data_IF_528974716457
#
_entry.id   IF_528974716457
#
_cell.length_a   1.000
_cell.length_b   1.000
_cell.length_c   1.000
_cell.angle_alpha   90.00
_cell.angle_beta   90.00
_cell.angle_gamma   90.00
#
_symmetry.space_group_name_H-M   'P 1'
#
loop_
_entity.id
_entity.type
_entity.pdbx_description
1 polymer ?
#
# COMPACT_ATOMS: atom_id res chain seq x y z
N UNK A 1 7.31 -50.25 -43.54
CA UNK A 1 7.62 -49.56 -42.75
C UNK A 1 7.21 -48.27 -42.24
N UNK A 2 5.75 -48.76 -41.11
CA UNK A 2 5.26 -47.33 -41.50
C UNK A 2 5.06 -47.19 -40.11
N UNK A 3 5.25 -45.51 -39.64
CA UNK A 3 4.50 -45.36 -38.38
C UNK A 3 4.38 -43.81 -38.17
N UNK A 4 4.09 -43.20 -39.04
CA UNK A 4 3.29 -41.80 -38.42
C UNK A 4 2.44 -42.09 -38.63
N UNK A 5 1.93 -41.95 -37.60
CA UNK A 5 0.09 -41.59 -37.32
C UNK A 5 -0.14 -42.40 -35.59
N UNK A 6 0.49 -41.60 -34.76
CA UNK A 6 0.03 -41.68 -33.30
C UNK A 6 0.10 -40.37 -32.35
N UNK A 7 -0.58 -39.16 -33.17
CA UNK A 7 -1.69 -37.48 -32.69
C UNK A 7 -2.79 -37.67 -32.93
N UNK A 8 -3.88 -38.58 -31.74
CA UNK A 8 -5.03 -37.97 -32.03
C UNK A 8 -6.16 -39.35 -31.16
N UNK A 9 -5.89 -39.78 -29.80
CA UNK A 9 -6.48 -40.44 -29.51
C UNK A 9 -6.32 -40.58 -27.24
N UNK A 10 -6.26 -39.14 -26.92
CA UNK A 10 -6.80 -39.44 -25.54
C UNK A 10 -7.55 -37.85 -25.46
N UNK A 11 -8.38 -37.90 -26.26
CA UNK A 11 -9.93 -36.83 -25.38
C UNK A 11 -10.54 -37.65 -25.59
N UNK A 12 -11.36 -38.15 -25.00
CA UNK A 12 -12.74 -38.86 -24.05
C UNK A 12 -12.84 -39.58 -22.82
N UNK A 13 -13.75 -38.91 -22.11
CA UNK A 13 -13.99 -39.79 -21.38
C UNK A 13 -13.65 -40.93 -20.22
N UNK A 14 -13.47 -39.68 -18.75
CA UNK A 14 -14.08 -40.15 -18.16
C UNK A 14 -14.69 -39.34 -16.76
N UNK A 15 -16.18 -38.90 -17.14
CA UNK A 15 -17.38 -38.89 -16.40
C UNK A 15 -17.09 -39.91 -15.20
N UNK A 16 -17.63 -39.78 -13.82
CA UNK A 16 -18.60 -38.70 -13.41
C UNK A 16 -17.87 -39.50 -11.53
N UNK A 17 -18.02 -38.05 -10.32
CA UNK A 17 -18.95 -37.96 -9.60
C UNK A 17 -18.38 -37.00 -9.24
N UNK A 18 -19.83 -36.40 -8.88
CA UNK A 18 -19.99 -34.86 -8.10
C UNK A 18 -19.45 -34.75 -6.44
N UNK A 19 -19.18 -33.79 -6.73
CA UNK A 19 -18.88 -32.31 -5.36
C UNK A 19 -19.53 -31.53 -5.70
N UNK A 20 -20.52 -30.99 -6.45
CA UNK A 20 -20.63 -29.47 -6.90
C UNK A 20 -20.68 -28.96 -5.36
N UNK A 21 -19.80 -27.93 -4.84
CA UNK A 21 -19.51 -26.97 -3.81
C UNK A 21 -20.22 -25.69 -4.73
N UNK A 22 -21.33 -25.24 -5.19
CA UNK A 22 -21.66 -23.93 -5.56
C UNK A 22 -21.15 -22.85 -5.17
N UNK A 23 -19.60 -22.71 -5.90
CA UNK A 23 -19.72 -21.16 -6.00
C UNK A 23 -20.45 -19.99 -6.75
N UNK A 24 -21.10 -19.99 -5.03
CA UNK A 24 -22.37 -18.88 -5.33
C UNK A 24 -21.54 -17.48 -6.17
N UNK A 25 -22.42 -17.20 -7.20
CA UNK A 25 -21.78 -16.03 -7.88
C UNK A 25 -21.79 -14.65 -6.68
N UNK A 26 -20.27 -13.88 -6.76
CA UNK A 26 -19.95 -13.00 -6.26
C UNK A 26 -20.99 -11.64 -6.51
N UNK A 27 -22.36 -11.94 -6.10
CA UNK A 27 -23.10 -10.21 -6.08
C UNK A 27 -22.50 -9.53 -5.49
N UNK A 28 -22.08 -8.30 -6.12
CA UNK A 28 -21.38 -6.89 -5.69
C UNK A 28 -22.78 -6.77 -4.81
N UNK A 29 -22.45 -7.03 -3.71
CA UNK A 29 -23.55 -6.66 -2.38
C UNK A 29 -22.94 -5.48 -1.61
N UNK A 30 -23.46 -4.71 -2.22
CA UNK A 30 -23.45 -3.40 -1.35
C UNK A 30 -24.17 -3.11 -0.06
N UNK A 31 -23.92 -3.96 1.10
CA UNK A 31 -24.58 -4.46 2.26
C UNK A 31 -24.84 -3.30 2.90
N UNK A 32 -25.69 -2.94 2.59
CA UNK A 32 -26.56 -2.16 3.93
C UNK A 32 -26.10 -2.50 5.51
N UNK A 33 -25.07 -1.51 6.01
CA UNK A 33 -24.41 -1.41 7.39
C UNK A 33 -23.91 -2.49 7.53
N UNK A 34 -22.83 -2.93 6.65
CA UNK A 34 -21.43 -3.62 7.14
C UNK A 34 -20.57 -2.31 8.35
N UNK A 35 -20.10 -2.78 9.46
CA UNK A 35 -19.62 -1.70 10.48
C UNK A 35 -18.56 -1.20 9.04
N UNK A 36 -18.57 0.23 9.37
CA UNK A 36 -17.18 0.70 8.27
C UNK A 36 -16.38 0.38 8.89
N UNK A 37 -14.78 -0.17 7.89
CA UNK A 37 -13.67 -0.80 8.48
C UNK A 37 -13.16 1.07 8.25
N UNK A 38 -11.69 0.96 9.15
CA UNK A 38 -10.99 2.65 9.12
C UNK A 38 -11.48 3.21 7.79
N UNK A 39 -11.10 4.63 7.67
CA UNK A 39 -11.26 4.84 6.73
C UNK A 39 -9.57 5.39 6.53
N UNK A 40 -9.11 5.07 5.19
CA UNK A 40 -7.74 4.76 4.82
C UNK A 40 -7.80 6.43 4.08
N UNK A 41 -6.29 6.91 4.16
CA UNK A 41 -6.07 8.01 3.60
C UNK A 41 -4.49 8.09 3.36
N UNK A 42 -4.00 8.09 2.28
CA UNK A 42 -2.53 8.29 2.14
C UNK A 42 -2.20 9.47 1.72
N UNK A 43 -1.01 10.06 2.55
CA UNK A 43 -0.38 11.31 1.98
C UNK A 43 0.49 11.32 0.83
N UNK A 44 0.33 12.15 -0.12
CA UNK A 44 0.76 12.03 -1.34
C UNK A 44 1.70 13.68 -1.14
N UNK A 45 2.68 13.68 -1.86
CA UNK A 45 3.94 14.65 -2.20
C UNK A 45 4.84 14.53 -2.67
N UNK A 46 5.35 15.44 -3.24
CA UNK A 46 7.44 15.20 -4.41
C UNK A 46 8.07 15.35 -3.01
N UNK A 47 9.28 14.39 -3.39
CA UNK A 47 10.65 14.22 -2.62
C UNK A 47 10.80 15.59 -1.88
N UNK A 48 11.37 15.17 -0.35
CA UNK A 48 11.58 16.10 0.37
C UNK A 48 10.74 17.29 0.89
N UNK A 49 9.08 17.36 0.25
CA UNK A 49 8.16 18.45 0.63
C UNK A 49 7.68 18.48 1.76
N UNK A 50 8.38 17.54 2.88
CA UNK A 50 7.67 17.45 4.42
C UNK A 50 6.74 16.51 4.38
N UNK A 51 6.33 15.36 3.89
CA UNK A 51 5.85 14.44 4.06
C UNK A 51 5.50 13.93 5.41
N UNK A 52 6.85 13.46 6.19
CA UNK A 52 7.68 12.71 6.98
C UNK A 52 7.17 13.77 8.42
N UNK A 53 7.51 14.88 8.20
CA UNK A 53 7.33 16.36 8.91
C UNK A 53 5.59 16.26 9.34
N UNK A 54 4.92 15.94 8.20
CA UNK A 54 3.32 16.29 8.70
C UNK A 54 2.67 15.09 9.20
N UNK A 55 3.65 13.78 8.87
CA UNK A 55 2.91 12.73 9.12
C UNK A 55 3.25 13.00 10.77
N UNK A 56 4.61 13.47 11.21
CA UNK A 56 5.02 13.71 12.82
C UNK A 56 4.05 14.06 13.47
N UNK A 57 3.33 15.45 12.80
CA UNK A 57 2.74 16.09 13.43
C UNK A 57 1.12 15.45 13.19
N UNK A 58 0.65 14.81 12.83
CA UNK A 58 -0.19 14.02 12.88
C UNK A 58 -0.42 12.97 13.77
N UNK A 59 0.32 12.10 14.14
CA UNK A 59 1.10 11.54 14.97
C UNK A 59 0.75 11.85 16.10
N UNK A 60 0.94 13.43 16.50
CA UNK A 60 0.74 13.99 18.20
C UNK A 60 -0.21 14.43 17.85
N UNK A 61 -0.68 14.84 16.75
CA UNK A 61 -2.54 15.12 17.08
C UNK A 61 -3.22 14.35 17.73
N UNK A 62 -3.60 13.31 16.19
CA UNK A 62 -4.40 12.03 16.80
C UNK A 62 -3.75 10.76 17.07
N UNK A 63 -3.55 10.69 18.32
CA UNK A 63 -2.44 9.09 18.95
C UNK A 63 -3.83 7.94 18.48
N UNK A 64 -4.83 8.70 18.56
CA UNK A 64 -5.61 7.67 18.20
C UNK A 64 -5.39 6.44 16.47
N UNK A 65 -5.22 7.21 15.69
CA UNK A 65 -4.98 7.04 14.19
C UNK A 65 -3.31 6.18 14.22
N UNK A 66 -4.18 5.16 13.42
CA UNK A 66 -3.20 4.52 12.72
C UNK A 66 -2.22 4.80 11.71
N UNK A 67 -0.69 5.11 11.83
CA UNK A 67 -0.05 5.61 10.74
C UNK A 67 1.05 4.67 10.20
N UNK A 68 0.65 4.40 8.96
CA UNK A 68 1.97 3.50 8.44
C UNK A 68 2.89 4.43 7.64
N UNK A 69 4.18 4.36 7.99
CA UNK A 69 5.24 4.91 7.16
C UNK A 69 5.48 4.44 5.89
N UNK A 70 6.36 5.46 5.33
CA UNK A 70 7.20 4.67 3.83
C UNK A 70 8.35 3.62 4.41
N UNK A 71 8.51 2.43 3.95
CA UNK A 71 9.40 1.26 4.46
C UNK A 71 10.47 1.89 3.36
N UNK A 72 10.92 2.98 3.94
CA UNK A 72 11.98 3.40 3.29
C UNK A 72 13.35 2.83 3.48
N UNK A 73 13.54 2.72 5.17
CA UNK A 73 14.53 1.68 5.78
C UNK A 73 14.39 0.21 5.30
N UNK A 74 13.77 -0.24 4.67
CA UNK A 74 13.71 -1.63 3.86
C UNK A 74 14.25 -1.56 2.97
N UNK A 75 14.29 -0.58 1.89
CA UNK A 75 15.04 -0.03 0.93
C UNK A 75 16.73 0.25 0.92
N UNK A 76 16.89 0.49 2.04
CA UNK A 76 18.04 1.35 2.48
C UNK A 76 19.34 -0.43 2.93
N UNK A 77 18.12 -1.31 3.42
CA UNK A 77 18.86 -2.35 4.14
C UNK A 77 17.92 -3.74 3.41
N UNK A 78 18.15 -4.12 2.20
CA UNK A 78 17.50 -4.74 1.65
C UNK A 78 18.01 -7.15 2.36
N UNK A 79 17.25 -7.20 3.08
CA UNK A 79 17.35 -8.76 3.45
C UNK A 79 16.61 -9.61 2.71
N UNK A 80 17.32 -10.85 2.73
CA UNK A 80 17.02 -12.05 1.93
C UNK A 80 16.32 -12.31 2.84
N UNK A 81 14.89 -12.80 2.89
CA UNK A 81 14.10 -13.86 3.39
C UNK A 81 14.36 -15.04 3.04
N UNK A 82 14.79 -16.08 4.50
CA UNK A 82 14.72 -17.21 4.24
C UNK A 82 16.13 -17.47 4.94
N UNK A 83 17.38 -17.05 5.38
CA UNK A 83 18.78 -17.72 5.58
C UNK A 83 18.94 -17.89 6.76
N UNK A 84 17.69 -18.20 7.50
CA UNK A 84 18.09 -18.70 9.21
C UNK A 84 19.21 -19.76 9.53
N UNK A 85 19.49 -20.64 8.41
CA UNK A 85 20.80 -21.32 9.00
C UNK A 85 21.91 -21.19 7.49
N UNK A 86 23.49 -21.42 8.00
CA UNK A 86 24.60 -21.06 7.44
C UNK A 86 24.88 -19.48 6.46
N UNK A 87 26.22 -19.52 7.69
CA UNK A 87 26.96 -18.23 6.61
C UNK A 87 26.65 -16.76 6.65
N UNK A 88 26.96 -15.74 7.38
CA UNK A 88 26.56 -14.34 7.48
C UNK A 88 25.50 -13.96 6.79
N UNK A 89 24.71 -13.25 7.29
CA UNK A 89 23.33 -12.68 6.74
C UNK A 89 23.53 -11.31 5.93
N UNK A 90 23.99 -11.74 5.02
CA UNK A 90 24.35 -10.80 3.56
C UNK A 90 23.17 -9.75 3.54
N UNK A 91 23.96 -8.53 4.16
CA UNK A 91 23.04 -7.35 3.14
C UNK A 91 22.90 -7.48 2.35
N UNK A 92 22.16 -7.33 1.68
CA UNK A 92 21.84 -7.19 -0.26
C UNK A 92 22.19 -6.26 -0.59
N UNK A 93 22.67 -5.03 0.42
CA UNK A 93 23.08 -3.66 -0.14
C UNK A 93 21.55 -2.39 0.19
N UNK A 94 21.47 -1.63 -0.26
CA UNK A 94 20.78 -0.12 -0.41
C UNK A 94 20.44 -0.12 -2.06
N UNK A 95 19.13 -1.03 -2.29
CA UNK A 95 18.44 -0.74 -3.72
C UNK A 95 17.97 0.57 -3.91
N UNK A 96 17.86 1.36 -2.82
CA UNK A 96 17.45 2.68 -2.91
C UNK A 96 18.79 3.94 -3.48
N UNK A 97 19.48 3.21 -3.42
CA UNK A 97 21.29 4.07 -3.79
C UNK A 97 21.47 3.11 -5.04
N UNK A 98 21.17 2.36 -5.26
CA UNK A 98 21.57 1.45 -6.24
C UNK A 98 20.23 1.84 -8.00
N UNK A 99 19.57 2.27 -7.51
CA UNK A 99 18.33 2.77 -8.09
C UNK A 99 18.88 4.34 -8.53
N UNK A 100 19.21 5.26 -8.01
CA UNK A 100 19.90 6.30 -7.90
C UNK A 100 21.40 6.03 -9.31
N UNK A 101 21.64 5.39 -8.61
CA UNK A 101 23.25 4.90 -9.45
C UNK A 101 23.17 4.36 -10.49
N UNK A 102 21.88 3.45 -10.80
CA UNK A 102 21.81 2.61 -12.58
C UNK A 102 20.65 3.20 -12.66
N UNK A 103 19.71 3.83 -13.10
CA UNK A 103 18.26 3.47 -13.16
C UNK A 103 17.93 2.87 -14.23
N UNK A 104 18.73 2.94 -15.31
CA UNK A 104 17.92 1.72 -16.67
C UNK A 104 18.80 -0.03 -16.27
N UNK A 105 19.03 -0.30 -15.14
CA UNK A 105 19.64 -0.87 -14.34
C UNK A 105 19.03 -1.84 -13.10
N UNK A 106 18.40 -0.55 -12.49
CA UNK A 106 17.82 -0.83 -11.40
C UNK A 106 16.49 -0.34 -10.90
N UNK A 107 15.65 0.00 -11.85
CA UNK A 107 14.56 0.85 -11.83
C UNK A 107 13.09 -0.02 -11.54
N UNK A 108 13.62 -0.61 -12.41
CA UNK A 108 12.35 -2.10 -12.20
C UNK A 108 11.96 -2.72 -11.37
N UNK A 109 13.68 -3.06 -10.79
CA UNK A 109 13.79 -3.92 -9.52
C UNK A 109 13.35 -3.02 -8.39
N UNK A 110 13.27 -1.76 -8.33
CA UNK A 110 13.30 -0.81 -7.20
C UNK A 110 11.88 -0.34 -7.12
N UNK A 111 11.36 -0.11 -8.17
CA UNK A 111 9.84 0.15 -8.33
C UNK A 111 8.51 -1.12 -8.00
N UNK A 112 9.28 -2.31 -8.48
CA UNK A 112 8.68 -3.12 -7.78
C UNK A 112 8.75 -3.76 -6.70
N UNK A 113 9.94 -3.57 -6.10
CA UNK A 113 10.75 -3.52 -4.90
C UNK A 113 9.54 -2.47 -3.69
N UNK A 114 9.63 -1.28 -4.04
CA UNK A 114 8.65 -0.09 -3.07
C UNK A 114 7.41 -0.68 -3.62
N UNK A 115 6.60 -1.40 -4.48
CA UNK A 115 5.12 -1.31 -4.92
C UNK A 115 4.67 -2.48 -3.93
N UNK A 116 5.44 -3.12 -4.01
CA UNK A 116 5.25 -4.98 -3.46
C UNK A 116 5.21 -4.20 -1.81
N UNK A 117 6.42 -3.92 -1.31
CA UNK A 117 6.70 -3.32 0.19
C UNK A 117 5.10 -2.36 0.49
N UNK A 118 5.02 -1.25 -0.23
CA UNK A 118 3.68 -1.08 0.18
C UNK A 118 2.03 -1.42 0.35
N UNK A 119 1.93 -2.31 -0.58
CA UNK A 119 0.96 -3.61 -1.08
C UNK A 119 1.00 -4.25 0.52
N UNK A 120 1.87 -4.67 0.81
CA UNK A 120 2.15 -5.48 1.75
C UNK A 120 1.51 -4.78 3.04
N UNK A 121 1.99 -3.58 3.57
CA UNK A 121 1.43 -2.86 4.50
C UNK A 121 0.19 -2.45 4.59
N UNK A 122 -0.64 -1.83 2.92
CA UNK A 122 -1.81 -1.79 3.21
C UNK A 122 -2.76 -2.93 3.36
N UNK A 123 -2.33 -4.29 3.53
CA UNK A 123 -3.05 -5.28 3.47
C UNK A 123 -2.70 -5.87 4.99
N UNK A 124 -2.25 -5.30 5.67
CA UNK A 124 -1.51 -5.68 7.05
C UNK A 124 -3.31 -5.48 7.84
N UNK A 125 -3.56 -6.52 8.68
CA UNK A 125 -4.59 -6.53 9.50
C UNK A 125 -4.57 -4.76 10.27
N UNK A 126 -5.83 -4.52 10.27
CA UNK A 126 -5.92 -3.23 11.15
C UNK A 126 -5.84 -3.54 12.79
N UNK A 127 -4.92 -2.12 13.74
CA UNK A 127 -4.87 -3.68 14.91
C UNK A 127 -6.09 -2.95 15.67
N UNK A 128 -6.42 -4.40 16.18
CA UNK A 128 -7.42 -4.25 17.17
C UNK A 128 -7.82 -3.46 18.28
N UNK A 129 -7.33 -2.18 19.06
CA UNK A 129 -6.64 -1.43 20.12
C UNK A 129 -7.23 -0.33 19.06
N UNK A 130 -7.00 -0.04 18.00
CA UNK A 130 -7.88 1.30 17.45
C UNK A 130 -9.34 1.04 16.99
N UNK A 131 -9.76 0.00 16.65
CA UNK A 131 -10.87 -0.75 16.12
C UNK A 131 -12.01 -0.18 16.88
N UNK A 132 -11.74 0.24 18.32
CA UNK A 132 -13.02 -0.15 19.29
C UNK A 132 -13.51 1.94 19.12
N UNK A 133 -12.98 2.64 18.26
CA UNK A 133 -13.02 3.90 18.03
C UNK A 133 -14.04 4.07 17.21
N UNK A 134 -15.38 4.99 17.54
CA UNK A 134 -16.13 4.80 16.18
C UNK A 134 -15.44 5.57 15.38
N UNK A 135 -14.10 6.54 14.74
CA UNK A 135 -13.85 7.27 14.16
C UNK A 135 -11.92 6.61 13.81
N UNK A 136 -12.08 5.10 13.52
CA UNK A 136 -11.18 4.89 13.05
C UNK A 136 -10.37 4.68 11.73
N UNK A 137 -9.55 5.87 11.97
CA UNK A 137 -8.61 6.39 10.76
C UNK A 137 -7.45 5.75 10.51
N UNK A 138 -7.03 5.11 9.45
CA UNK A 138 -5.29 4.75 8.53
C UNK A 138 -4.94 5.29 7.87
N UNK A 139 -3.64 5.95 7.89
CA UNK A 139 -2.89 6.98 6.89
C UNK A 139 -1.55 6.01 6.92
N UNK A 140 -1.48 6.38 5.26
CA UNK A 140 -0.69 5.87 4.88
C UNK A 140 0.13 6.79 4.10
N UNK A 141 1.46 6.67 4.68
CA UNK A 141 2.90 7.85 3.80
C UNK A 141 2.98 7.05 1.97
N UNK A 142 2.47 7.36 1.29
CA UNK A 142 2.52 7.43 0.17
C UNK A 142 1.47 6.11 0.14
N UNK A 143 1.11 5.93 -1.27
CA UNK A 143 0.31 4.31 -1.93
C UNK A 143 0.55 3.48 -3.02
N UNK A 144 0.32 2.67 -3.19
CA UNK A 144 0.39 1.87 -4.28
C UNK A 144 0.01 2.65 -5.72
N UNK A 145 -0.77 3.41 -5.58
CA UNK A 145 -1.01 4.53 -6.57
C UNK A 145 0.01 5.45 -6.83
N UNK A 146 0.74 6.13 -6.11
CA UNK A 146 1.96 6.49 -6.29
C UNK A 146 2.77 5.73 -7.13
N UNK A 147 3.62 4.70 -7.69
CA UNK A 147 4.09 3.96 -8.03
C UNK A 147 3.91 4.03 -9.67
N UNK A 148 2.45 4.01 -9.52
CA UNK A 148 1.77 3.51 -11.35
C UNK A 148 0.32 4.84 -11.06
N UNK A 149 0.31 6.06 -12.18
CA UNK A 149 -0.37 6.80 -12.38
C UNK A 149 -1.46 6.31 -13.11
N UNK A 150 -2.04 4.85 -13.03
CA UNK A 150 -3.61 4.68 -13.51
C UNK A 150 -4.73 5.94 -13.22
N UNK A 151 -4.52 7.04 -13.55
CA UNK A 151 -5.40 8.34 -13.53
C UNK A 151 -6.56 8.12 -13.50
N UNK A 152 -7.09 6.81 -13.96
CA UNK A 152 -8.84 6.34 -13.68
C UNK A 152 -9.50 5.87 -12.42
N UNK A 153 -8.19 5.55 -12.04
CA UNK A 153 -8.98 4.97 -10.68
C UNK A 153 -8.85 5.59 -9.25
N UNK A 154 -7.85 7.10 -9.47
CA UNK A 154 -7.40 8.65 -8.87
C UNK A 154 -9.42 9.39 -9.16
N UNK A 155 -9.73 8.96 -10.41
CA UNK A 155 -11.07 10.20 -10.52
C UNK A 155 -12.28 10.22 -9.45
N UNK A 156 -12.57 9.10 -8.73
CA UNK A 156 -13.34 9.01 -8.18
C UNK A 156 -13.05 9.14 -6.21
N UNK A 157 -11.33 9.25 -6.39
CA UNK A 157 -11.21 9.50 -4.63
C UNK A 157 -11.49 10.82 -4.69
N UNK A 158 -11.73 11.01 -3.35
CA UNK A 158 -11.69 12.25 -2.36
C UNK A 158 -10.26 12.86 -2.72
N UNK A 159 -10.05 14.25 -2.77
CA UNK A 159 -8.49 14.55 -2.90
C UNK A 159 -8.69 15.88 -2.17
N UNK A 160 -7.68 15.91 -0.98
CA UNK A 160 -7.76 17.20 -0.25
C UNK A 160 -6.17 17.79 -0.73
N UNK A 161 -5.64 18.89 -0.99
CA UNK A 161 -4.48 19.59 -1.29
C UNK A 161 -4.34 20.72 -0.28
N UNK A 162 -2.68 20.23 -0.06
CA UNK A 162 -2.54 21.11 1.26
C UNK A 162 -1.33 21.92 0.65
N UNK A 163 -0.95 23.22 1.05
CA UNK A 163 0.15 23.65 0.38
C UNK A 163 0.99 24.01 1.68
N UNK A 164 2.31 23.36 1.75
CA UNK A 164 3.49 23.19 2.23
C UNK A 164 4.43 23.21 1.66
N UNK A 165 4.47 24.42 0.91
CA UNK A 165 5.85 24.96 -0.08
C UNK A 165 6.68 25.65 1.57
N UNK A 166 6.04 26.48 2.43
CA UNK A 166 6.44 26.92 3.28
C UNK A 166 6.89 26.15 4.55
N UNK A 167 8.27 26.16 5.28
CA UNK A 167 8.28 25.32 6.61
C UNK A 167 7.68 25.72 7.53
N UNK A 168 6.58 24.62 7.77
CA UNK A 168 5.61 24.88 9.01
C UNK A 168 6.08 24.30 10.49
N UNK A 169 6.83 23.68 10.68
CA UNK A 169 7.15 22.86 11.45
C UNK A 169 7.62 23.32 12.86
N UNK A 170 7.62 24.89 13.13
CA UNK A 170 7.79 25.32 14.39
C UNK A 170 6.22 26.68 14.12
N UNK A 171 5.73 26.83 12.98
CA UNK A 171 4.61 27.96 13.21
C UNK A 171 3.68 27.30 13.64
N UNK A 172 3.22 27.10 14.73
CA UNK A 172 1.67 27.03 15.13
C UNK A 172 0.23 27.34 14.33
N UNK A 173 0.25 28.49 13.84
CA UNK A 173 -1.05 28.78 13.32
C UNK A 173 -0.87 28.10 12.25
N UNK A 174 -0.35 28.11 11.10
CA UNK A 174 -0.06 26.95 9.96
C UNK A 174 -0.45 25.94 10.29
N UNK A 175 0.38 24.70 11.65
CA UNK A 175 -0.01 23.48 11.93
C UNK A 175 -1.65 23.94 12.08
N UNK A 176 -2.09 24.49 12.81
CA UNK A 176 -3.66 24.76 13.20
C UNK A 176 -4.47 24.63 11.98
N UNK A 177 -4.05 25.48 10.97
CA UNK A 177 -5.00 25.60 9.57
C UNK A 177 -4.79 24.12 8.84
N UNK A 178 -3.60 23.60 8.87
CA UNK A 178 -3.30 22.61 8.31
C UNK A 178 -4.34 21.04 8.30
N UNK A 179 -4.29 20.80 10.29
CA UNK A 179 -4.59 19.98 11.16
C UNK A 179 -6.55 20.30 10.72
N UNK A 180 -6.96 21.88 10.65
CA UNK A 180 -8.49 22.17 10.36
C UNK A 180 -8.74 21.77 9.21
N UNK A 181 -8.08 22.02 7.88
CA UNK A 181 -8.50 21.19 6.72
C UNK A 181 -8.84 19.77 6.85
N UNK A 182 -7.34 19.01 7.22
CA UNK A 182 -7.35 17.71 7.78
C UNK A 182 -8.72 16.87 8.15
N UNK A 183 -8.98 17.64 9.03
CA UNK A 183 -10.38 17.18 10.03
C UNK A 183 -11.46 17.32 9.40
N UNK A 184 -11.89 18.33 8.73
CA UNK A 184 -13.10 19.06 7.68
C UNK A 184 -12.73 18.08 6.93
N UNK A 185 -12.08 17.73 6.01
CA UNK A 185 -12.00 16.39 5.04
C UNK A 185 -12.17 15.17 5.60
N UNK A 186 -11.32 14.70 6.43
CA UNK A 186 -11.89 13.38 7.16
C UNK A 186 -13.66 13.08 7.41
N UNK A 187 -13.82 14.34 8.10
CA UNK A 187 -15.53 14.18 8.33
C UNK A 187 -16.48 13.82 7.49
N UNK A 188 -16.04 14.73 6.06
CA UNK A 188 -16.90 14.88 5.05
C UNK A 188 -16.55 13.69 4.03
N UNK A 189 -15.90 12.46 4.47
CA UNK A 189 -15.66 10.81 3.88
C UNK A 189 -16.38 10.00 4.55
#
# INVERSE_FOLDING_TARGET
MTAGQLLRRLLRALSSSMAQSRIGGVSPSRGMHAKRGPRKLSIEGNIAVGKSTFVKLLTETYPEWHIATEPVATWQNVQAAGTQKAYTAQNLGNLLDMMYQEPARWSYTFQTCSFMSRLKVQLEPFPEKQLQSKKAVQVFERSVYSDRLHFEALLNIPVLVLDVNDDFSEEETKQEELLKKVNTFVNNL
#
